data_IF_885376622611
#
_entry.id   IF_885376622611
#
_cell.length_a   1.000
_cell.length_b   1.000
_cell.length_c   1.000
_cell.angle_alpha   90.00
_cell.angle_beta   90.00
_cell.angle_gamma   90.00
#
_symmetry.space_group_name_H-M   'P 1'
#
loop_
_entity.id
_entity.type
_entity.pdbx_description
1 polymer ?
#
# COMPACT_ATOMS: atom_id res chain seq x y z
N UNK A 1 -7.16 3.10 1.54
CA UNK A 1 -7.90 4.88 2.41
C UNK A 1 -6.12 5.32 2.69
N UNK A 2 -6.24 7.06 2.99
CA UNK A 2 -5.43 7.85 3.27
C UNK A 2 -6.16 9.09 3.70
N UNK A 3 -5.57 9.24 4.94
CA UNK A 3 -6.08 11.19 5.54
C UNK A 3 -5.12 11.67 6.05
N UNK A 4 -4.72 12.92 5.28
CA UNK A 4 -3.80 13.50 5.92
C UNK A 4 -3.82 13.60 7.56
N UNK A 5 -2.56 13.79 8.21
CA UNK A 5 -2.56 14.34 9.30
C UNK A 5 -3.20 12.72 10.17
N UNK A 6 -3.36 11.89 9.69
CA UNK A 6 -3.75 10.39 10.53
C UNK A 6 -3.11 9.46 10.00
N UNK A 7 -3.37 8.86 8.93
CA UNK A 7 -2.83 7.39 8.57
C UNK A 7 -2.90 7.07 7.24
N UNK A 8 -3.13 5.96 6.99
CA UNK A 8 -3.19 5.03 5.98
C UNK A 8 -3.69 3.36 6.41
N UNK A 9 -4.48 3.22 5.44
CA UNK A 9 -5.21 1.67 5.49
C UNK A 9 -5.08 0.86 4.23
N UNK A 10 -4.74 -0.22 3.77
CA UNK A 10 -4.94 -1.08 2.81
C UNK A 10 -5.63 -2.24 3.28
N UNK A 11 -6.39 -2.56 2.33
CA UNK A 11 -7.30 -3.67 3.02
C UNK A 11 -7.40 -4.48 1.68
N UNK A 12 -7.02 -5.60 1.29
CA UNK A 12 -7.16 -6.93 0.44
C UNK A 12 -7.56 -8.49 1.12
N UNK A 13 -7.34 -8.91 -0.25
CA UNK A 13 -7.88 -10.29 -0.15
C UNK A 13 -9.46 -10.44 -0.48
N UNK A 14 -10.00 -10.91 0.35
CA UNK A 14 -11.61 -10.90 0.19
C UNK A 14 -11.91 -9.96 1.38
N UNK A 15 -11.52 -8.31 0.13
CA UNK A 15 -11.65 -7.25 0.93
C UNK A 15 -13.04 -6.96 1.78
N UNK A 16 -12.77 -6.28 3.12
CA UNK A 16 -13.78 -5.76 3.77
C UNK A 16 -13.46 -4.50 3.57
N UNK A 17 -14.15 -3.45 2.78
CA UNK A 17 -13.98 -2.59 2.53
C UNK A 17 -13.94 -0.77 3.44
N UNK A 18 -15.12 -1.38 4.52
CA UNK A 18 -15.28 -0.60 5.98
C UNK A 18 -14.36 -0.28 6.73
N UNK A 19 -12.69 -1.68 6.83
CA UNK A 19 -12.10 -1.56 7.59
C UNK A 19 -10.99 -0.20 7.01
N UNK A 20 -10.90 0.26 5.94
CA UNK A 20 -10.44 1.60 5.43
C UNK A 20 -10.68 2.73 6.55
N UNK A 21 -12.47 3.15 6.07
CA UNK A 21 -12.95 4.67 6.88
C UNK A 21 -12.83 3.94 8.43
N UNK A 22 -12.84 2.98 8.98
CA UNK A 22 -12.93 2.57 10.10
C UNK A 22 -11.81 2.80 11.05
N UNK A 23 -10.79 1.91 10.26
CA UNK A 23 -9.49 2.01 10.59
C UNK A 23 -8.78 3.52 11.35
N UNK A 24 -9.18 4.13 9.92
CA UNK A 24 -9.15 5.84 9.79
C UNK A 24 -9.41 6.39 11.06
N UNK A 25 -10.89 5.85 11.45
CA UNK A 25 -11.82 6.57 12.60
C UNK A 25 -11.14 6.19 13.74
N UNK A 26 -10.40 4.88 13.75
CA UNK A 26 -9.53 4.66 14.92
C UNK A 26 -8.46 5.21 15.10
N UNK A 27 -7.44 5.45 14.42
CA UNK A 27 -6.29 6.12 14.08
C UNK A 27 -6.46 7.38 14.81
N UNK A 28 -7.76 8.27 14.17
CA UNK A 28 -8.29 9.73 14.30
C UNK A 28 -8.85 9.71 15.63
N UNK A 29 -9.37 8.76 16.24
CA UNK A 29 -9.57 8.90 17.97
C UNK A 29 -8.25 8.55 18.91
N UNK A 30 -7.04 8.52 18.77
CA UNK A 30 -5.56 8.14 19.19
C UNK A 30 -5.46 6.83 18.94
N UNK A 31 -6.40 5.79 18.88
CA UNK A 31 -5.75 4.52 18.94
C UNK A 31 -4.32 4.31 18.43
N UNK A 32 -3.10 3.37 18.65
CA UNK A 32 -2.15 3.00 18.00
C UNK A 32 -2.78 1.70 16.68
N UNK A 33 -1.98 1.79 15.73
CA UNK A 33 -2.40 0.73 14.58
C UNK A 33 -2.44 -0.53 14.66
N UNK A 34 -1.43 -1.11 15.98
CA UNK A 34 -1.92 -2.61 16.64
C UNK A 34 -3.18 -2.61 17.19
N UNK A 35 -3.41 -1.47 17.49
CA UNK A 35 -5.06 -1.14 18.18
C UNK A 35 -6.14 -1.20 17.51
N UNK A 36 -5.73 -0.26 16.62
CA UNK A 36 -7.20 -0.22 15.75
C UNK A 36 -7.63 -1.27 15.32
N UNK A 37 -5.99 -2.37 14.75
CA UNK A 37 -6.21 -3.71 13.74
C UNK A 37 -6.63 -4.30 14.74
N UNK A 38 -6.43 -4.68 15.54
CA UNK A 38 -7.25 -6.21 17.17
C UNK A 38 -8.41 -5.47 17.19
N UNK A 39 -9.45 -3.99 17.18
CA UNK A 39 -10.13 -3.62 17.17
C UNK A 39 -11.02 -4.11 15.71
N UNK A 40 -10.62 -4.08 14.86
CA UNK A 40 -11.40 -4.07 14.05
C UNK A 40 -11.18 -6.13 13.43
N UNK A 41 -10.24 -6.31 13.74
CA UNK A 41 -10.47 -7.87 13.72
C UNK A 41 -11.50 -8.67 14.62
N UNK A 42 -11.22 -8.47 15.57
CA UNK A 42 -12.53 -8.60 16.52
C UNK A 42 -14.29 -8.69 16.17
N UNK A 43 -14.36 -7.68 15.82
CA UNK A 43 -15.38 -7.73 14.74
C UNK A 43 -15.61 -8.01 13.69
N UNK A 44 -14.78 -8.90 13.09
CA UNK A 44 -14.93 -9.49 11.41
C UNK A 44 -14.76 -11.05 11.97
N UNK A 45 -16.06 -11.95 11.59
CA UNK A 45 -15.62 -13.42 12.14
C UNK A 45 -15.31 -13.59 10.73
N UNK A 46 -15.22 -13.08 9.33
CA UNK A 46 -14.70 -13.31 8.31
C UNK A 46 -12.78 -12.82 8.46
N UNK A 47 -12.26 -12.61 9.74
CA UNK A 47 -10.66 -11.88 9.32
C UNK A 47 -10.08 -12.92 8.95
N UNK A 48 -10.12 -14.51 8.83
CA UNK A 48 -9.04 -15.36 8.15
C UNK A 48 -8.75 -15.37 6.92
N UNK A 49 -9.59 -14.18 6.42
CA UNK A 49 -10.05 -14.06 4.61
C UNK A 49 -9.53 -12.72 4.03
N UNK A 50 -9.20 -12.06 5.65
CA UNK A 50 -8.29 -10.52 4.97
C UNK A 50 -7.21 -10.55 5.26
N UNK A 51 -6.72 -9.46 4.75
CA UNK A 51 -5.49 -8.50 4.64
C UNK A 51 -5.52 -7.21 4.60
N UNK A 52 -4.85 -6.85 5.64
CA UNK A 52 -5.04 -5.57 5.59
C UNK A 52 -3.25 -5.08 6.94
N UNK A 53 -3.26 -3.39 6.26
CA UNK A 53 -2.19 -3.09 6.94
C UNK A 53 -2.64 -1.64 7.22
N UNK A 54 -2.03 -1.15 7.87
CA UNK A 54 -2.19 0.44 8.93
C UNK A 54 -0.65 1.02 9.22
N UNK A 55 -1.00 2.03 9.05
CA UNK A 55 0.14 3.18 9.90
C UNK A 55 -0.79 4.34 9.93
N UNK A 56 -0.16 4.96 10.74
CA UNK A 56 -0.24 6.53 11.32
C UNK A 56 1.26 7.31 10.96
N UNK A 57 0.55 8.93 11.51
CA UNK A 57 1.46 9.57 10.89
C UNK A 57 2.90 9.61 12.03
N UNK A 58 2.98 9.02 13.18
CA UNK A 58 3.87 8.75 14.16
C UNK A 58 4.68 7.80 13.06
N UNK A 59 4.26 6.59 11.96
CA UNK A 59 5.13 5.74 11.40
C UNK A 59 5.03 4.83 12.13
N UNK A 60 4.07 4.34 12.86
CA UNK A 60 3.77 3.26 13.88
C UNK A 60 3.05 2.60 12.39
N UNK A 61 3.03 0.70 12.84
CA UNK A 61 2.56 0.33 11.75
C UNK A 61 2.09 -1.34 12.43
N UNK A 62 1.12 -1.52 11.67
CA UNK A 62 0.52 -3.11 12.08
C UNK A 62 -0.59 -3.32 10.96
N UNK A 63 0.17 -4.84 10.64
CA UNK A 63 -0.51 -5.68 9.65
C UNK A 63 -1.30 -7.04 10.25
N UNK A 64 -2.15 -7.34 9.23
CA UNK A 64 -2.65 -8.84 9.48
C UNK A 64 -2.82 -9.63 7.88
N UNK A 65 -2.38 -10.84 7.51
CA UNK A 65 -2.95 -11.51 6.60
C UNK A 65 -3.43 -12.91 7.29
N UNK A 66 -4.92 -13.25 7.41
CA UNK A 66 -5.20 -14.25 7.78
C UNK A 66 -4.83 -15.05 6.77
N UNK A 67 -5.13 -16.56 7.47
CA UNK A 67 -4.48 -17.61 7.52
C UNK A 67 -5.23 -18.57 5.83
N UNK A 68 -6.50 -17.91 5.48
CA UNK A 68 -7.51 -18.51 4.30
C UNK A 68 -7.12 -17.17 3.48
N UNK A 69 -6.81 -16.13 3.62
CA UNK A 69 -6.39 -15.23 2.28
C UNK A 69 -5.11 -16.08 1.38
N UNK A 70 -6.24 -15.99 -0.21
CA UNK A 70 -5.57 -16.87 -1.55
C UNK A 70 -3.93 -16.36 -1.56
N UNK A 71 -3.13 -18.07 -1.53
CA UNK A 71 -1.85 -18.30 -1.05
C UNK A 71 -1.35 -17.92 -2.61
N UNK A 72 -0.05 -17.66 -2.92
CA UNK A 72 0.97 -16.97 -2.02
C UNK A 72 0.53 -15.70 -1.14
N UNK A 73 0.56 -15.81 0.44
CA UNK A 73 -0.04 -14.45 0.50
C UNK A 73 1.69 -13.96 1.88
N UNK A 74 1.65 -13.03 2.14
CA UNK A 74 2.18 -12.65 3.46
C UNK A 74 2.72 -10.87 3.46
N UNK A 75 3.23 -10.53 4.39
CA UNK A 75 3.29 -8.81 4.99
C UNK A 75 4.78 -8.90 5.67
N UNK A 76 5.66 -8.23 5.15
CA UNK A 76 6.51 -7.27 5.85
C UNK A 76 6.03 -5.79 6.66
N UNK A 77 6.25 -6.31 8.37
CA UNK A 77 6.04 -4.75 8.60
C UNK A 77 7.31 -4.30 9.35
N UNK A 78 7.48 -3.29 9.11
CA UNK A 78 8.89 -2.02 9.79
C UNK A 78 8.16 -0.57 10.01
N UNK A 79 8.71 -0.20 10.80
CA UNK A 79 8.21 1.44 11.20
C UNK A 79 8.15 1.91 9.96
N UNK A 80 7.18 3.00 9.63
CA UNK A 80 6.98 3.82 8.52
C UNK A 80 7.16 2.97 7.27
N UNK A 81 7.02 1.77 7.07
CA UNK A 81 6.79 1.06 6.20
C UNK A 81 5.96 -0.49 6.18
N UNK A 82 5.07 -0.85 5.33
CA UNK A 82 4.25 -2.26 4.91
C UNK A 82 4.03 -2.62 4.01
N UNK A 83 4.57 -3.86 3.77
CA UNK A 83 4.68 -4.33 2.41
C UNK A 83 3.72 -5.75 2.45
N UNK A 84 2.47 -5.80 1.82
CA UNK A 84 1.87 -6.76 1.98
C UNK A 84 1.38 -7.34 0.68
N UNK A 85 1.13 -8.64 0.11
CA UNK A 85 0.45 -9.57 -0.69
C UNK A 85 -0.12 -10.64 -0.51
N UNK A 86 -1.19 -10.62 -1.70
CA UNK A 86 -1.70 -12.28 -1.75
C UNK A 86 -2.03 -12.77 -3.21
N UNK A 87 -2.09 -13.78 -4.00
CA UNK A 87 -1.89 -14.52 -5.20
C UNK A 87 -0.52 -14.27 -5.18
N UNK A 88 0.44 -14.34 -4.81
CA UNK A 88 1.52 -13.35 -5.26
C UNK A 88 2.50 -14.83 -5.81
N UNK A 89 3.26 -14.99 -6.73
CA UNK A 89 4.48 -16.17 -7.03
C UNK A 89 4.90 -16.80 -5.42
N UNK A 90 5.71 -15.93 -5.51
CA UNK A 90 5.96 -16.54 -4.00
C UNK A 90 6.54 -15.29 -2.87
N UNK A 91 7.22 -16.11 -1.84
CA UNK A 91 7.85 -14.76 -0.90
C UNK A 91 8.84 -13.84 -1.40
N UNK A 92 9.58 -14.11 -1.94
CA UNK A 92 10.45 -13.00 -2.95
C UNK A 92 9.80 -11.84 -3.73
N UNK A 93 8.90 -12.22 -3.95
CA UNK A 93 7.62 -10.71 -4.35
C UNK A 93 8.17 -9.74 -3.50
N UNK A 94 7.66 -9.95 -1.96
CA UNK A 94 7.18 -9.01 -0.71
C UNK A 94 8.57 -8.39 -0.72
N UNK A 95 10.10 -9.46 -0.85
CA UNK A 95 11.27 -9.36 0.05
C UNK A 95 11.89 -7.98 -1.18
N UNK A 96 11.79 -8.18 -2.49
CA UNK A 96 11.72 -7.54 -3.73
C UNK A 96 11.35 -5.96 -3.73
N UNK A 97 10.35 -6.12 -3.46
CA UNK A 97 9.68 -4.94 -2.79
C UNK A 97 10.18 -4.07 -1.78
N UNK A 98 10.59 -4.73 -0.66
CA UNK A 98 10.64 -4.60 0.46
C UNK A 98 11.88 -3.57 0.22
N UNK A 99 13.27 -4.33 -0.68
CA UNK A 99 14.34 -3.70 -0.61
C UNK A 99 14.54 -2.80 -1.88
N UNK A 100 13.57 -2.92 -2.82
CA UNK A 100 13.83 -1.67 -3.37
C UNK A 100 13.01 -0.33 -2.90
N UNK A 101 12.07 -0.36 -2.35
CA UNK A 101 11.35 0.56 -1.54
C UNK A 101 12.37 1.25 -0.48
N UNK A 102 13.03 -0.08 0.25
CA UNK A 102 14.47 0.75 1.06
C UNK A 102 15.48 2.05 0.15
N UNK A 103 15.87 1.10 -0.74
CA UNK A 103 16.89 1.58 -1.77
C UNK A 103 16.34 2.87 -2.29
N UNK A 104 15.09 2.96 -2.62
CA UNK A 104 14.45 4.20 -3.48
C UNK A 104 14.37 4.67 -2.21
N UNK A 105 14.01 4.59 -0.94
CA UNK A 105 13.90 5.73 0.25
C UNK A 105 15.39 6.57 0.77
N UNK A 106 16.32 5.68 0.77
CA UNK A 106 17.32 5.92 0.87
C UNK A 106 18.22 7.16 -0.25
N UNK A 107 17.51 6.53 -1.35
CA UNK A 107 18.65 7.91 -2.40
C UNK A 107 17.99 9.01 -2.29
N UNK A 108 16.31 8.80 -1.46
CA UNK A 108 15.81 10.43 -1.27
C UNK A 108 14.86 10.93 -2.65
N UNK A 109 14.54 9.72 -2.85
CA UNK A 109 13.36 9.74 -3.98
C UNK A 109 11.95 10.35 -3.36
N UNK A 110 11.34 11.43 -4.10
CA UNK A 110 9.79 11.89 -3.89
C UNK A 110 8.75 10.34 -3.50
N UNK A 111 8.37 10.47 -2.93
CA UNK A 111 7.39 9.24 -2.15
C UNK A 111 6.88 8.82 -3.42
N UNK A 112 6.24 9.08 -4.02
CA UNK A 112 5.65 8.27 -5.37
C UNK A 112 6.37 7.85 -5.92
N UNK A 113 7.84 8.10 -6.38
CA UNK A 113 8.88 7.35 -7.07
C UNK A 113 9.15 6.16 -6.22
N UNK A 114 9.20 6.03 -5.36
CA UNK A 114 9.58 5.20 -4.13
C UNK A 114 8.32 4.25 -3.94
N UNK A 115 7.55 4.54 -3.90
CA UNK A 115 6.10 3.36 -4.26
C UNK A 115 5.77 2.85 -5.44
N UNK A 116 6.48 3.58 -6.69
CA UNK A 116 5.82 2.99 -8.19
C UNK A 116 7.62 1.81 -8.09
N UNK A 117 8.43 2.28 -7.68
CA UNK A 117 9.85 1.49 -7.53
C UNK A 117 9.06 -0.07 -7.01
N UNK A 118 8.91 0.70 -5.84
CA UNK A 118 8.48 -1.04 -5.14
C UNK A 118 7.60 -1.77 -6.25
N UNK A 119 6.30 -1.42 -6.71
CA UNK A 119 5.56 -1.96 -7.23
C UNK A 119 6.14 -2.45 -8.58
N UNK A 120 7.25 -2.13 -9.63
CA UNK A 120 7.69 -2.55 -10.07
C UNK A 120 8.63 -3.56 -10.10
N UNK A 121 9.46 -3.84 -8.84
CA UNK A 121 10.55 -5.12 -8.27
C UNK A 121 9.22 -5.67 -8.30
N UNK A 122 8.56 -5.94 -7.07
CA UNK A 122 7.54 -7.17 -7.25
C UNK A 122 6.74 -7.84 -8.52
N UNK A 123 6.66 -6.99 -9.61
CA UNK A 123 6.25 -8.00 -10.17
C UNK A 123 7.10 -8.13 -10.91
N UNK A 124 8.70 -7.90 -11.10
CA UNK A 124 9.82 -8.15 -11.60
C UNK A 124 9.91 -9.47 -10.73
N UNK A 125 10.13 -9.79 -9.83
CA UNK A 125 9.81 -10.41 -9.16
C UNK A 125 8.64 -11.80 -8.61
N UNK A 126 7.88 -11.83 -9.96
CA UNK A 126 7.18 -12.87 -10.31
C UNK A 126 4.78 -11.90 -10.08
N UNK A 127 5.33 -11.20 -9.36
CA UNK A 127 3.76 -10.62 -9.00
C UNK A 127 2.69 -10.94 -8.60
N UNK A 128 1.68 -10.87 -9.18
CA UNK A 128 0.45 -11.66 -8.90
C UNK A 128 0.23 -13.01 -10.05
N UNK A 129 0.16 -13.94 -9.65
CA UNK A 129 0.38 -15.22 -10.30
C UNK A 129 -0.96 -14.86 -11.23
N UNK A 130 -1.93 -14.42 -11.69
CA UNK A 130 -2.99 -14.30 -12.43
C UNK A 130 -2.44 -12.84 -13.81
N UNK A 131 -1.16 -12.49 -13.46
CA UNK A 131 -0.77 -11.16 -14.22
C UNK A 131 -1.83 -9.49 -13.58
N UNK A 132 -0.48 -8.63 -13.44
CA UNK A 132 -1.24 -7.46 -13.08
C UNK A 132 -2.22 -6.61 -14.03
N UNK A 133 -3.27 -6.33 -13.40
CA UNK A 133 -4.31 -5.95 -14.92
C UNK A 133 -4.75 -4.12 -14.32
N UNK A 134 -4.42 -4.20 -13.38
CA UNK A 134 -4.94 -2.98 -12.41
C UNK A 134 -3.49 -2.25 -11.81
N UNK A 135 -3.53 -1.12 -11.53
CA UNK A 135 -2.66 -0.63 -10.74
C UNK A 135 -2.84 1.18 -9.71
N UNK A 136 -2.51 1.54 -8.72
CA UNK A 136 -3.34 2.41 -8.08
C UNK A 136 -2.17 3.15 -7.14
N UNK A 137 -2.46 4.57 -7.49
CA UNK A 137 -1.35 4.88 -6.23
C UNK A 137 -2.06 6.07 -5.56
N UNK A 138 -1.58 6.58 -4.62
CA UNK A 138 -2.45 7.55 -3.52
C UNK A 138 -1.24 8.00 -2.90
N UNK A 139 -0.59 9.26 -2.45
CA UNK A 139 0.52 10.58 -2.18
C UNK A 139 -0.12 10.81 -1.30
N UNK A 140 0.01 11.70 0.09
CA UNK A 140 -0.49 12.91 0.49
C UNK A 140 1.14 13.35 0.07
N UNK A 141 1.14 14.80 -0.82
CA UNK A 141 2.33 15.76 -0.94
C UNK A 141 2.72 16.10 0.15
N UNK A 142 3.64 17.55 0.45
CA UNK A 142 3.89 18.40 1.70
C UNK A 142 2.84 19.45 0.99
N UNK A 143 2.08 19.79 2.12
CA UNK A 143 1.03 20.68 2.16
C UNK A 143 -0.25 20.30 2.13
N UNK A 144 0.06 19.05 2.33
CA UNK A 144 -1.44 18.10 2.39
C UNK A 144 -2.55 17.89 1.25
N UNK A 145 -1.90 17.99 0.00
CA UNK A 145 -2.75 17.61 -1.54
C UNK A 145 -2.80 16.43 -1.22
N UNK A 146 -3.74 16.04 -1.61
CA UNK A 146 -3.40 14.41 -2.03
C UNK A 146 -3.63 13.71 -3.72
N UNK A 147 -3.16 13.23 -4.25
CA UNK A 147 -2.96 13.03 -5.44
C UNK A 147 -3.39 10.89 -5.67
N UNK A 148 -4.20 11.46 -6.38
CA UNK A 148 -4.72 10.23 -6.87
C UNK A 148 -4.61 9.57 -8.02
N UNK A 149 -4.16 8.20 -8.34
CA UNK A 149 -4.04 8.20 -9.90
C UNK A 149 -3.99 6.68 -9.77
N UNK A 150 -4.83 6.54 -10.97
CA UNK A 150 -5.39 4.62 -11.17
C UNK A 150 -5.67 4.52 -12.93
N UNK A 151 -5.09 2.94 -12.67
CA UNK A 151 -4.73 2.34 -14.33
C UNK A 151 -5.97 0.78 -13.74
N UNK A 152 -6.79 1.01 -14.77
CA UNK A 152 -7.80 -0.08 -14.83
C UNK A 152 -8.01 -0.85 -16.01
N UNK A 153 -7.58 -1.91 -16.21
CA UNK A 153 -8.01 -3.24 -17.91
C UNK A 153 -6.72 -2.69 -18.45
N UNK A 154 -5.81 -2.96 -17.76
CA UNK A 154 -4.30 -2.87 -18.77
C UNK A 154 -3.52 -3.75 -18.75
N UNK A 155 -2.96 -4.05 -19.52
CA UNK A 155 -1.77 -5.51 -19.68
C UNK A 155 -0.36 -4.98 -18.58
N UNK A 156 -0.31 -3.69 -18.83
CA UNK A 156 1.25 -2.85 -18.01
C UNK A 156 0.82 -2.07 -17.35
N UNK A 157 -0.09 -2.28 -16.13
CA UNK A 157 -0.63 -1.02 -15.52
C UNK A 157 0.04 -0.20 -14.55
N UNK A 158 1.41 -1.22 -14.13
CA UNK A 158 2.28 -0.47 -13.11
C UNK A 158 3.22 0.72 -14.23
N UNK A 159 3.36 0.31 -15.23
CA UNK A 159 4.36 1.32 -16.59
C UNK A 159 3.47 2.78 -16.54
N UNK A 160 2.18 2.00 -17.00
CA UNK A 160 1.24 3.33 -17.37
C UNK A 160 0.97 4.09 -16.18
N UNK A 161 0.83 3.71 -14.82
CA UNK A 161 0.66 4.57 -13.68
C UNK A 161 1.82 5.13 -13.36
N UNK A 162 3.10 4.89 -13.40
CA UNK A 162 4.72 5.55 -13.36
C UNK A 162 4.43 6.80 -14.49
N UNK A 163 3.75 6.09 -15.53
CA UNK A 163 3.75 7.86 -16.66
C UNK A 163 2.97 8.55 -16.40
N UNK A 164 1.57 8.36 -15.60
CA UNK A 164 0.64 9.26 -15.12
C UNK A 164 1.04 10.25 -13.89
N UNK A 165 2.05 9.41 -13.31
CA UNK A 165 2.58 10.32 -12.27
C UNK A 165 3.87 11.02 -12.34
N UNK A 166 5.01 10.76 -13.61
CA UNK A 166 5.90 11.36 -14.25
C UNK A 166 4.98 12.56 -15.03
N UNK A 167 4.30 12.91 -15.49
CA UNK A 167 3.13 13.92 -16.24
C UNK A 167 2.52 14.70 -15.41
N UNK A 168 2.20 14.05 -14.02
CA UNK A 168 1.43 15.24 -13.28
C UNK A 168 2.29 15.92 -12.07
N UNK A 169 3.53 14.96 -11.74
CA UNK A 169 4.75 16.13 -11.28
C UNK A 169 5.54 17.04 -12.03
N UNK A 170 5.41 16.59 -13.71
CA UNK A 170 5.87 18.11 -14.44
C UNK A 170 5.18 18.98 -14.38
N UNK A 171 4.18 18.84 -14.62
CA UNK A 171 2.87 19.84 -14.90
C UNK A 171 2.81 20.97 -13.53
N UNK A 172 3.45 20.36 -12.15
CA UNK A 172 3.68 21.37 -11.10
C UNK A 172 4.57 21.86 -10.44
N UNK A 173 5.81 21.44 -11.74
CA UNK A 173 6.70 22.54 -11.53
C UNK A 173 6.17 23.63 -12.31
N UNK A 174 6.25 24.77 -12.25
CA UNK A 174 5.98 26.33 -12.77
C UNK A 174 6.91 25.96 -14.06
N UNK A 175 7.06 26.70 -14.72
CA UNK A 175 7.79 26.57 -16.11
C UNK A 175 8.75 27.97 -15.54
N UNK A 176 10.41 27.71 -16.04
CA UNK A 176 11.47 28.64 -15.61
C UNK A 176 11.08 29.78 -16.22
#
# INVERSE_FOLDING_TARGET
>A
HLEAGVGAVATQGYTLVSYGPEGLRLLRAGLSPARALKELLRRDPGRDYRQVGIMDVLGRTAAHTGDLTPAWHGHIVEPGRIVLGNLLEGPNVLDAMKEALEEAMDSGRPLGEVLLTALEAGAEAGGDLRGERSAALIVVLPGGRVVRLRVDDNPQPIAVLRSKWQQKMARQVPGL
#
